data_IF_409460536990
#
_entry.id   IF_409460536990
#
_cell.length_a   1.000
_cell.length_b   1.000
_cell.length_c   1.000
_cell.angle_alpha   90.00
_cell.angle_beta   90.00
_cell.angle_gamma   90.00
#
_symmetry.space_group_name_H-M   'P 1'
#
loop_
_entity.id
_entity.type
_entity.pdbx_description
1 polymer ?
#
# COMPACT_ATOMS: atom_id res chain seq x y z
N UNK A 1 20.06 12.81 -34.00
CA UNK A 1 19.73 12.73 -32.37
C UNK A 1 19.06 13.71 -32.36
N UNK A 2 17.56 14.56 -32.62
CA UNK A 2 17.53 16.10 -32.22
C UNK A 2 17.48 16.05 -30.55
N UNK A 3 17.33 17.07 -29.86
CA UNK A 3 17.05 17.34 -28.77
C UNK A 3 16.25 18.69 -28.22
N UNK A 4 15.61 18.75 -27.55
CA UNK A 4 15.04 19.41 -26.64
C UNK A 4 15.16 20.22 -25.28
N UNK A 5 16.26 20.84 -25.29
CA UNK A 5 16.51 21.38 -23.42
C UNK A 5 15.42 22.92 -23.43
N UNK A 6 14.78 22.03 -22.02
CA UNK A 6 14.11 23.26 -21.68
C UNK A 6 13.61 22.70 -20.13
N UNK A 7 13.31 24.19 -19.29
CA UNK A 7 13.28 24.11 -18.00
C UNK A 7 12.34 23.93 -17.65
N UNK A 8 11.11 24.21 -18.70
CA UNK A 8 9.76 24.14 -18.48
C UNK A 8 8.97 24.12 -19.82
N UNK A 9 7.96 23.11 -19.97
CA UNK A 9 7.01 23.14 -20.81
C UNK A 9 5.46 23.80 -20.25
N UNK A 10 5.63 24.61 -21.21
CA UNK A 10 3.98 25.18 -20.82
C UNK A 10 2.74 24.96 -21.92
N UNK A 11 1.86 24.99 -22.01
CA UNK A 11 0.96 24.94 -23.01
C UNK A 11 0.62 26.07 -23.34
N UNK A 12 0.44 26.80 -24.70
CA UNK A 12 0.56 28.12 -25.24
C UNK A 12 -0.65 29.04 -24.81
N UNK A 13 -1.82 28.09 -25.00
CA UNK A 13 -3.29 28.89 -24.64
C UNK A 13 -3.93 27.26 -24.15
N UNK A 14 -5.01 27.74 -23.21
CA UNK A 14 -5.64 26.25 -22.07
C UNK A 14 -4.63 25.52 -20.90
N UNK A 15 -5.34 24.31 -20.71
CA UNK A 15 -4.43 24.48 -19.38
C UNK A 15 -3.99 22.60 -19.75
N UNK A 16 -3.85 22.25 -20.92
CA UNK A 16 -3.54 20.82 -21.50
C UNK A 16 -2.51 20.84 -22.34
N UNK A 17 -0.98 19.95 -21.56
CA UNK A 17 0.13 19.86 -22.69
C UNK A 17 -0.16 18.55 -23.07
N UNK A 18 -0.33 17.74 -24.49
CA UNK A 18 -0.03 16.96 -25.19
C UNK A 18 1.40 16.59 -25.31
N UNK A 19 2.01 15.24 -24.78
CA UNK A 19 3.22 14.67 -24.54
C UNK A 19 2.92 13.12 -25.35
N UNK A 20 3.28 13.32 -27.24
CA UNK A 20 3.16 11.76 -28.05
C UNK A 20 1.75 11.22 -28.31
N UNK A 21 1.31 10.93 -29.19
CA UNK A 21 0.60 10.49 -29.81
C UNK A 21 -0.03 8.78 -29.60
N UNK A 22 -1.23 8.35 -30.05
CA UNK A 22 -1.34 6.83 -29.42
C UNK A 22 -0.35 5.75 -29.72
N UNK A 23 0.18 4.98 -28.96
CA UNK A 23 1.15 4.20 -29.39
C UNK A 23 2.29 4.35 -28.72
N UNK A 24 2.78 6.19 -28.79
CA UNK A 24 4.29 6.37 -27.84
C UNK A 24 4.30 6.46 -26.74
N UNK A 25 5.61 5.77 -25.81
CA UNK A 25 5.85 5.91 -24.88
C UNK A 25 6.50 7.01 -24.12
N UNK A 26 5.93 7.81 -23.22
CA UNK A 26 6.89 8.25 -22.67
C UNK A 26 8.10 8.00 -21.45
N UNK A 27 9.29 7.86 -21.53
CA UNK A 27 10.33 7.71 -20.54
C UNK A 27 10.94 8.76 -19.70
N UNK A 28 11.26 8.09 -18.61
CA UNK A 28 12.14 8.90 -17.70
C UNK A 28 12.96 8.69 -17.97
N UNK A 29 14.19 8.95 -17.93
CA UNK A 29 15.97 8.90 -17.92
C UNK A 29 15.78 8.10 -16.28
N UNK A 30 17.03 7.73 -16.43
CA UNK A 30 17.39 6.73 -15.71
C UNK A 30 17.51 7.63 -14.04
N UNK A 31 16.73 7.46 -13.23
CA UNK A 31 16.59 8.48 -11.74
C UNK A 31 16.03 9.67 -11.71
N UNK A 32 15.60 9.84 -12.88
CA UNK A 32 14.24 11.23 -12.86
C UNK A 32 13.11 10.47 -11.78
N UNK A 33 12.67 11.28 -11.71
CA UNK A 33 11.27 10.91 -10.61
C UNK A 33 10.11 12.15 -11.18
N UNK A 34 9.08 11.34 -11.21
CA UNK A 34 7.75 11.87 -11.80
C UNK A 34 6.97 12.47 -10.53
N UNK A 35 6.09 14.06 -10.80
CA UNK A 35 5.33 14.22 -9.46
C UNK A 35 3.82 14.71 -10.34
N UNK A 36 3.00 14.75 -10.19
CA UNK A 36 1.51 14.51 -10.55
C UNK A 36 1.09 13.88 -11.64
N UNK A 37 2.01 13.26 -12.04
CA UNK A 37 1.72 12.47 -13.12
C UNK A 37 0.59 11.39 -12.92
N UNK A 38 -0.69 11.24 -13.04
CA UNK A 38 -1.65 10.09 -12.58
C UNK A 38 -1.28 9.16 -12.38
N UNK A 39 -1.12 8.85 -11.06
CA UNK A 39 -1.05 7.05 -10.88
C UNK A 39 -2.57 6.19 -10.76
N UNK A 40 -2.90 5.51 -11.54
CA UNK A 40 -4.40 4.76 -11.42
C UNK A 40 -4.01 3.71 -10.64
N UNK A 41 -4.11 3.85 -9.59
CA UNK A 41 -5.06 2.06 -8.68
C UNK A 41 -3.21 1.80 -8.20
N UNK A 42 -2.46 2.60 -8.50
CA UNK A 42 -0.98 1.60 -7.92
C UNK A 42 -0.13 2.41 -6.75
N UNK A 43 0.27 2.28 -5.68
CA UNK A 43 1.40 2.52 -5.00
C UNK A 43 2.90 2.70 -5.10
N UNK A 44 3.57 3.51 -4.92
CA UNK A 44 5.11 3.55 -4.82
C UNK A 44 5.37 2.94 -3.47
N UNK A 45 6.06 1.75 -3.48
CA UNK A 45 6.11 0.66 -2.62
C UNK A 45 8.06 1.27 -1.86
N UNK A 46 7.55 1.74 -0.55
CA UNK A 46 8.93 1.91 0.18
C UNK A 46 9.00 0.66 0.66
N UNK A 47 10.53 -0.16 0.39
CA UNK A 47 10.92 -1.68 0.28
C UNK A 47 11.72 -1.17 2.06
N UNK A 48 11.79 -0.40 2.33
CA UNK A 48 12.40 -0.30 4.03
C UNK A 48 11.39 -0.01 4.56
N UNK A 49 11.06 -1.44 5.73
CA UNK A 49 10.06 -1.94 6.61
C UNK A 49 9.86 -1.07 7.69
N UNK A 50 8.78 -0.02 8.37
CA UNK A 50 8.57 0.71 8.98
C UNK A 50 8.51 0.35 10.22
N UNK A 51 9.18 0.42 11.20
CA UNK A 51 9.11 -0.65 12.94
C UNK A 51 9.12 0.82 14.13
N UNK A 52 8.61 1.47 13.75
CA UNK A 52 7.78 2.81 14.70
C UNK A 52 6.93 3.28 14.09
N UNK A 53 6.23 4.11 14.76
CA UNK A 53 4.65 5.32 14.29
C UNK A 53 5.50 6.19 13.34
N UNK A 54 4.86 6.43 12.07
CA UNK A 54 5.16 7.12 11.51
C UNK A 54 4.06 7.83 10.21
N UNK A 55 3.89 9.06 9.70
CA UNK A 55 2.69 9.56 8.86
C UNK A 55 2.97 8.88 7.59
N UNK A 56 1.98 8.43 6.97
CA UNK A 56 1.67 8.29 5.83
C UNK A 56 1.64 9.30 4.70
N UNK A 57 2.32 8.82 3.36
CA UNK A 57 2.63 9.96 2.12
C UNK A 57 1.49 9.44 1.48
N UNK A 58 0.12 10.32 0.47
CA UNK A 58 -0.02 9.78 -0.39
C UNK A 58 0.91 9.20 -1.58
N UNK A 59 0.24 8.18 -2.86
CA UNK A 59 0.77 8.01 -3.22
C UNK A 59 2.11 6.55 -2.76
N UNK A 60 2.31 6.64 -2.09
CA UNK A 60 2.62 5.65 -1.01
C UNK A 60 2.43 3.93 -0.39
N UNK A 61 3.29 3.72 -0.75
CA UNK A 61 2.83 1.80 0.20
C UNK A 61 3.80 1.67 0.84
N UNK A 62 3.72 1.06 2.09
CA UNK A 62 4.78 0.77 3.37
C UNK A 62 4.07 -0.70 3.84
N UNK A 63 5.54 -1.21 4.08
CA UNK A 63 5.48 -2.85 4.58
C UNK A 63 5.88 -2.05 6.26
N UNK A 64 4.70 -2.90 7.29
CA UNK A 64 4.86 -2.18 8.65
C UNK A 64 5.28 -3.38 9.20
N UNK A 65 6.50 -3.35 10.20
CA UNK A 65 7.24 -5.00 10.82
C UNK A 65 6.62 -4.26 12.31
N UNK A 66 5.71 -5.06 13.09
CA UNK A 66 4.90 -4.69 14.23
C UNK A 66 5.92 -6.15 15.11
N UNK A 67 6.91 -6.62 14.65
CA UNK A 67 7.31 -7.82 15.64
C UNK A 67 8.35 -7.21 17.06
N UNK A 68 8.54 -5.71 17.26
CA UNK A 68 8.93 -5.24 18.30
C UNK A 68 7.33 -4.90 19.69
N UNK A 69 6.60 -4.25 19.15
CA UNK A 69 4.80 -3.94 19.05
C UNK A 69 4.07 -2.99 18.02
N UNK A 70 2.95 -2.95 18.89
CA UNK A 70 2.26 -2.64 17.90
C UNK A 70 2.20 -1.07 17.29
N UNK A 71 2.29 -0.48 16.05
CA UNK A 71 2.74 0.22 15.31
C UNK A 71 1.03 1.41 14.79
N UNK A 72 1.68 2.48 15.11
CA UNK A 72 0.21 3.81 14.74
C UNK A 72 0.98 3.96 13.45
N UNK A 73 -0.03 4.08 11.89
CA UNK A 73 -0.02 4.59 11.25
C UNK A 73 -0.86 5.73 10.81
N UNK A 74 -0.21 6.62 11.08
CA UNK A 74 -1.20 8.18 10.72
C UNK A 74 -1.28 8.86 8.84
N UNK A 75 -2.68 8.30 8.62
CA UNK A 75 -2.73 8.82 7.13
C UNK A 75 -2.98 10.16 6.69
N UNK A 76 -2.88 10.74 5.83
CA UNK A 76 -2.62 12.15 5.47
C UNK A 76 -3.37 12.75 6.08
N UNK A 77 -3.57 14.49 6.66
CA UNK A 77 -4.66 15.06 7.34
C UNK A 77 -5.06 15.80 5.95
N UNK A 78 -4.38 16.14 4.85
CA UNK A 78 -4.82 17.29 3.77
C UNK A 78 -5.04 16.10 3.02
N UNK A 79 -6.16 15.54 2.89
CA UNK A 79 -6.46 14.53 1.70
C UNK A 79 -7.25 15.28 0.39
N UNK A 80 -7.38 14.71 -0.69
CA UNK A 80 -7.82 15.36 -1.63
C UNK A 80 -8.21 13.40 -2.54
N UNK A 81 -9.57 13.80 -3.37
CA UNK A 81 -10.28 13.05 -4.05
C UNK A 81 -9.34 11.74 -5.09
N UNK A 82 -8.92 10.81 -4.82
CA UNK A 82 -8.26 9.88 -5.24
C UNK A 82 -7.13 9.59 -4.86
N UNK A 83 -6.88 10.21 -3.59
CA UNK A 83 -5.31 10.21 -2.59
C UNK A 83 -5.63 8.53 -2.35
N UNK A 84 -4.06 7.58 -2.40
CA UNK A 84 -4.00 6.29 -2.08
C UNK A 84 -2.98 6.40 -1.10
N UNK A 85 -2.95 5.15 -0.27
CA UNK A 85 -2.27 4.96 0.85
C UNK A 85 -2.22 3.51 0.74
N UNK A 86 -1.22 2.56 0.59
CA UNK A 86 -1.54 0.88 0.96
C UNK A 86 -0.66 0.33 1.84
N UNK A 87 -0.96 -0.52 2.52
CA UNK A 87 -0.18 -0.80 3.89
C UNK A 87 -0.34 -2.13 3.79
N UNK A 88 0.64 -3.02 4.28
CA UNK A 88 0.95 -4.65 4.30
C UNK A 88 2.05 -5.34 5.59
N UNK A 89 1.38 -6.16 5.88
CA UNK A 89 2.11 -6.70 7.46
C UNK A 89 3.20 -7.29 6.89
N UNK A 90 4.35 -7.03 7.22
CA UNK A 90 5.49 -7.45 6.65
C UNK A 90 6.26 -8.53 7.08
N UNK A 91 5.87 -8.82 8.29
CA UNK A 91 6.29 -10.60 9.01
C UNK A 91 5.26 -10.75 9.62
N UNK A 92 4.14 -10.91 9.25
CA UNK A 92 2.81 -11.62 9.89
C UNK A 92 2.64 -11.68 11.32
N UNK A 93 2.58 -10.20 11.66
CA UNK A 93 2.74 -10.61 13.34
C UNK A 93 1.47 -9.43 13.64
N UNK A 94 0.80 -8.86 12.72
CA UNK A 94 -0.17 -7.62 13.19
C UNK A 94 -1.63 -8.79 13.63
N UNK A 95 -1.66 -9.77 14.17
CA UNK A 95 -2.95 -10.63 15.08
C UNK A 95 -2.02 -10.69 16.66
N UNK A 96 -0.55 -10.53 16.58
CA UNK A 96 0.08 -9.99 18.07
C UNK A 96 0.23 -9.10 18.01
N UNK A 97 0.03 -8.04 17.67
CA UNK A 97 0.94 -6.74 17.93
C UNK A 97 0.13 -5.99 17.11
N UNK A 98 -1.01 -5.35 17.20
CA UNK A 98 -1.81 -4.55 15.85
C UNK A 98 -1.23 -3.37 15.33
N UNK A 99 -1.53 -2.94 14.53
CA UNK A 99 -1.39 -2.02 13.25
C UNK A 99 -2.70 -0.86 13.99
N UNK A 100 -2.39 -0.03 14.28
CA UNK A 100 -3.59 1.61 14.40
C UNK A 100 -3.80 2.20 13.16
N UNK A 101 -4.87 2.39 12.41
CA UNK A 101 -4.74 3.34 11.01
C UNK A 101 -5.32 4.72 12.05
N UNK A 102 -4.40 5.60 12.52
CA UNK A 102 -5.08 6.74 12.79
C UNK A 102 -5.78 7.58 11.82
N UNK A 103 -6.68 7.99 11.68
CA UNK A 103 -7.21 8.84 10.54
C UNK A 103 -7.01 10.46 10.40
N UNK A 104 -6.26 10.80 11.64
CA UNK A 104 -5.86 12.69 11.75
C UNK A 104 -6.60 13.18 10.94
N UNK A 105 -8.11 12.81 11.66
CA UNK A 105 -9.29 14.09 11.66
C UNK A 105 -9.80 13.88 10.23
N UNK A 106 -9.39 13.05 9.47
CA UNK A 106 -10.19 12.61 8.01
C UNK A 106 -11.54 11.48 8.39
N UNK A 107 -12.11 11.03 7.47
CA UNK A 107 -13.16 9.67 8.10
C UNK A 107 -12.73 8.49 7.62
N UNK A 108 -13.04 7.29 7.92
CA UNK A 108 -12.53 6.24 7.47
C UNK A 108 -14.15 5.57 7.27
N UNK A 109 -13.95 5.25 5.90
CA UNK A 109 -15.41 4.75 5.66
C UNK A 109 -16.48 5.00 6.49
N UNK A 110 -16.56 6.36 5.83
CA UNK A 110 -17.76 7.28 6.78
C UNK A 110 -17.70 7.14 8.62
N UNK A 111 -16.77 6.53 8.78
CA UNK A 111 -16.65 6.99 10.65
C UNK A 111 -15.65 7.99 11.21
N UNK A 112 -15.71 7.93 12.67
CA UNK A 112 -14.83 9.05 12.90
C UNK A 112 -14.04 8.27 14.11
N UNK A 113 -13.84 6.89 13.87
CA UNK A 113 -12.93 6.41 14.60
C UNK A 113 -11.63 6.13 14.07
N UNK A 114 -10.46 5.53 14.25
CA UNK A 114 -9.50 5.12 13.95
C UNK A 114 -9.56 3.36 13.74
N UNK A 115 -8.80 2.80 12.79
CA UNK A 115 -9.45 1.54 12.43
C UNK A 115 -7.91 0.48 12.87
N UNK A 116 -8.40 0.01 13.24
CA UNK A 116 -7.00 -1.75 13.44
C UNK A 116 -6.90 -2.63 12.87
N UNK A 117 -5.98 -2.51 12.32
CA UNK A 117 -5.62 -3.61 11.19
C UNK A 117 -4.92 -5.00 12.80
N UNK A 118 -5.26 -6.13 12.57
CA UNK A 118 -5.31 -7.32 13.47
C UNK A 118 -5.40 -8.92 12.76
N UNK A 119 -5.22 -9.01 11.37
CA UNK A 119 -5.09 -10.16 11.01
C UNK A 119 -3.81 -10.51 10.84
N UNK A 120 -3.30 -11.62 10.49
CA UNK A 120 -1.94 -11.87 9.95
C UNK A 120 -1.60 -12.07 8.48
N UNK A 121 -0.75 -11.39 8.32
CA UNK A 121 -0.34 -11.58 6.70
C UNK A 121 -1.83 -10.35 5.89
N UNK A 122 -2.13 -9.24 6.46
CA UNK A 122 -2.86 -8.82 5.85
C UNK A 122 -2.21 -7.59 5.46
N UNK A 123 -3.04 -7.36 4.22
CA UNK A 123 -2.55 -6.12 3.21
C UNK A 123 -4.04 -4.81 2.96
N UNK A 124 -3.65 -4.02 3.11
CA UNK A 124 -5.27 -3.17 3.02
C UNK A 124 -4.49 -1.70 1.57
N UNK A 125 -5.52 -1.65 0.37
CA UNK A 125 -5.19 0.02 0.03
C UNK A 125 -6.68 0.79 0.69
N UNK A 126 -6.27 2.03 0.59
CA UNK A 126 -7.03 2.76 1.03
C UNK A 126 -7.07 3.29 -0.02
N UNK A 127 -7.75 4.35 -0.64
CA UNK A 127 -8.48 5.69 -1.44
C UNK A 127 -9.38 6.72 -0.99
N UNK A 128 -8.84 7.83 -0.84
CA UNK A 128 -10.12 8.84 -0.43
C UNK A 128 -10.55 9.18 -1.40
N UNK A 129 -11.88 9.28 -1.09
CA UNK A 129 -13.07 9.80 -1.52
C UNK A 129 -13.36 11.45 -1.68
N UNK A 130 -13.91 12.07 -0.72
CA UNK A 130 -14.48 13.26 -0.19
C UNK A 130 -14.68 12.45 1.45
N UNK A 131 -15.32 14.50 1.10
CA UNK A 131 -15.57 14.52 3.19
C UNK A 131 -15.80 13.87 3.99
N UNK A 132 -17.06 12.94 3.12
CA UNK A 132 -18.42 12.22 3.63
C UNK A 132 -17.53 11.05 4.00
N UNK A 133 -16.77 10.12 3.41
CA UNK A 133 -16.75 8.65 3.28
C UNK A 133 -15.35 8.81 3.85
N UNK A 134 -14.03 9.74 3.38
CA UNK A 134 -12.96 9.76 3.38
C UNK A 134 -12.05 8.95 3.00
N UNK A 135 -11.49 7.85 3.68
CA UNK A 135 -10.76 7.00 3.12
C UNK A 135 -11.75 5.80 3.35
N UNK A 136 -11.54 5.17 2.14
CA UNK A 136 -12.48 3.77 1.68
C UNK A 136 -11.14 2.65 1.22
N UNK A 137 -11.49 1.64 1.63
CA UNK A 137 -10.64 0.50 1.63
C UNK A 137 -11.01 0.06 0.28
N UNK A 138 -10.42 -0.09 -0.24
CA UNK A 138 -10.72 -0.46 -2.41
C UNK A 138 -9.75 -2.19 -2.39
N UNK A 139 -8.95 -2.34 -1.70
CA UNK A 139 -8.25 -3.89 -1.92
C UNK A 139 -8.12 -4.47 -0.20
N UNK A 140 -8.67 -5.28 0.35
CA UNK A 140 -7.97 -6.37 1.27
C UNK A 140 -7.47 -7.29 1.17
N UNK A 141 -5.99 -7.59 1.66
CA UNK A 141 -6.45 -8.85 1.35
C UNK A 141 -5.89 -9.75 3.04
N UNK A 142 -6.73 -10.74 3.39
CA UNK A 142 -6.36 -11.20 4.93
C UNK A 142 -5.17 -12.48 4.53
N UNK A 143 -4.67 -12.86 3.34
CA UNK A 143 -3.48 -13.88 3.45
C UNK A 143 -2.79 -13.10 2.53
N UNK A 144 -1.44 -14.03 2.88
CA UNK A 144 -0.47 -13.28 1.98
C UNK A 144 -0.40 -14.21 0.95
N UNK A 145 0.08 -14.31 -0.45
CA UNK A 145 0.94 -16.09 -0.86
C UNK A 145 1.99 -15.94 -0.63
N UNK A 146 1.88 -17.48 0.30
CA UNK A 146 3.31 -17.84 0.97
C UNK A 146 4.18 -18.88 -0.39
N UNK A 147 5.70 -18.67 -0.15
CA UNK A 147 6.12 -20.17 -0.88
C UNK A 147 6.03 -21.16 -0.43
N UNK A 148 5.57 -21.10 0.99
CA UNK A 148 5.23 -22.70 1.44
C UNK A 148 4.39 -23.79 0.94
N UNK A 149 4.67 -24.91 0.94
CA UNK A 149 3.72 -26.27 0.62
C UNK A 149 2.27 -25.98 0.97
N UNK A 150 1.06 -26.03 0.49
CA UNK A 150 -0.02 -26.00 1.02
C UNK A 150 0.16 -27.72 1.25
N UNK A 151 -0.38 -27.90 3.11
CA UNK A 151 -0.20 -29.20 3.33
C UNK A 151 -1.75 -29.35 3.70
N UNK A 152 -2.53 -30.50 3.58
CA UNK A 152 -3.63 -30.81 4.28
C UNK A 152 -3.57 -30.58 5.75
N UNK A 153 -4.87 -29.55 6.43
CA UNK A 153 -4.32 -29.52 7.82
C UNK A 153 -5.52 -30.85 8.26
N UNK A 154 -4.90 -31.58 8.90
CA UNK A 154 -5.35 -33.03 9.61
C UNK A 154 -4.93 -33.17 11.11
N UNK A 155 -5.76 -33.17 12.08
CA UNK A 155 -5.68 -32.54 13.54
C UNK A 155 -5.85 -34.14 14.20
N UNK A 156 -5.05 -34.20 15.07
CA UNK A 156 -5.13 -35.79 15.77
C UNK A 156 -3.81 -36.54 15.74
N UNK A 157 -3.23 -37.35 16.80
CA UNK A 157 -1.87 -38.26 16.17
C UNK A 157 -0.80 -37.30 15.94
N UNK A 158 0.34 -38.29 16.03
CA UNK A 158 1.57 -37.31 15.98
C UNK A 158 2.40 -36.89 14.53
N UNK A 159 2.34 -35.40 14.87
CA UNK A 159 2.82 -35.53 13.65
C UNK A 159 4.64 -35.72 13.39
N UNK A 160 4.52 -35.96 11.92
CA UNK A 160 5.95 -35.98 11.15
C UNK A 160 6.06 -35.78 9.86
N UNK A 161 7.36 -35.25 9.80
CA UNK A 161 7.46 -34.49 8.24
C UNK A 161 8.63 -35.05 7.24
N UNK A 162 8.14 -35.34 6.48
CA UNK A 162 9.21 -36.72 5.59
C UNK A 162 9.31 -35.84 4.15
N UNK A 163 10.09 -34.87 3.75
CA UNK A 163 10.38 -33.99 2.61
C UNK A 163 9.42 -33.25 2.53
N UNK A 164 8.75 -33.07 1.54
CA UNK A 164 7.17 -32.08 1.14
C UNK A 164 6.18 -33.24 1.69
N UNK A 165 6.03 -34.06 2.74
CA UNK A 165 4.75 -34.80 3.30
C UNK A 165 4.81 -34.45 5.13
N UNK A 166 3.97 -33.74 4.96
CA UNK A 166 3.31 -34.23 6.57
C UNK A 166 2.82 -35.35 7.02
N UNK A 167 3.13 -36.21 7.87
CA UNK A 167 2.27 -37.34 8.14
C UNK A 167 2.18 -37.59 9.57
N UNK A 168 0.35 -38.14 9.95
CA UNK A 168 -0.04 -38.00 10.72
C UNK A 168 -0.02 -39.55 10.97
N UNK A 169 0.41 -39.66 12.28
CA UNK A 169 0.43 -41.27 12.83
C UNK A 169 -0.80 -41.65 14.15
#
# INVERSE_FOLDING_TARGET
MSEIKVNKVTPRSGSTVTLGESGDTIALGACASQTGFGRTGTVDWCTTAKTSPFTAATGKGYFVNTCAGAITVTLPGSSTAGDIVSIADYKSTWQTNNVTLCRNSQKINGGTDNATLSTQGQSITLVYVDGTQGWKNTMDSTSNVTGEPAYVTASGGTESTSGDYKIHK
#
